data_IF_191642695463
#
_entry.id   IF_191642695463
#
_cell.length_a   1.000
_cell.length_b   1.000
_cell.length_c   1.000
_cell.angle_alpha   90.00
_cell.angle_beta   90.00
_cell.angle_gamma   90.00
#
_symmetry.space_group_name_H-M   'P 1'
#
loop_
_entity.id
_entity.type
_entity.pdbx_description
1 polymer ?
#
# COMPACT_ATOMS: atom_id res chain seq x y z
N UNK A 1 51.63 -36.96 -14.77
CA UNK A 1 51.38 -35.87 -14.48
C UNK A 1 50.24 -35.38 -14.63
N UNK A 2 49.33 -35.82 -15.97
CA UNK A 2 48.00 -35.05 -16.28
C UNK A 2 46.75 -35.93 -15.15
N UNK A 3 46.74 -36.82 -14.70
CA UNK A 3 45.95 -37.47 -13.78
C UNK A 3 45.59 -37.39 -12.53
N UNK A 4 47.34 -36.44 -11.95
CA UNK A 4 47.02 -35.86 -10.39
C UNK A 4 46.11 -34.34 -10.66
N UNK A 5 46.29 -33.74 -11.87
CA UNK A 5 45.70 -32.35 -12.14
C UNK A 5 44.36 -32.44 -11.68
N UNK A 6 43.15 -33.56 -12.22
CA UNK A 6 41.65 -33.84 -12.48
C UNK A 6 41.70 -34.37 -11.56
N UNK A 7 42.04 -35.14 -10.50
CA UNK A 7 42.10 -35.44 -8.97
C UNK A 7 41.76 -34.04 -8.14
N UNK A 8 42.72 -33.34 -7.89
CA UNK A 8 42.67 -32.26 -7.64
C UNK A 8 41.91 -31.65 -7.84
N UNK A 9 41.42 -31.38 -9.24
CA UNK A 9 40.58 -30.48 -9.39
C UNK A 9 38.46 -31.26 -9.42
N UNK A 10 38.49 -32.11 -8.75
CA UNK A 10 37.49 -32.98 -8.92
C UNK A 10 37.22 -32.89 -6.97
N UNK A 11 38.56 -32.76 -6.77
CA UNK A 11 38.36 -32.68 -4.75
C UNK A 11 37.88 -31.38 -4.84
N UNK A 12 39.20 -30.31 -5.46
CA UNK A 12 38.12 -28.69 -5.41
C UNK A 12 37.22 -28.61 -5.62
N UNK A 13 36.44 -29.15 -6.55
CA UNK A 13 34.69 -28.57 -6.99
C UNK A 13 33.99 -29.61 -5.95
N UNK A 14 34.19 -30.44 -4.88
CA UNK A 14 33.49 -30.97 -4.30
C UNK A 14 33.64 -30.05 -2.92
N UNK A 15 34.53 -29.88 -2.30
CA UNK A 15 35.30 -28.67 -1.52
C UNK A 15 34.01 -28.05 -1.77
N UNK A 16 34.20 -27.21 -2.44
CA UNK A 16 33.25 -25.55 -3.22
C UNK A 16 32.14 -25.86 -3.10
N UNK A 17 31.51 -27.39 -3.40
CA UNK A 17 30.09 -27.72 -3.95
C UNK A 17 29.57 -28.12 -2.01
N UNK A 18 30.68 -28.56 -1.40
CA UNK A 18 30.34 -29.17 0.02
C UNK A 18 30.14 -27.48 1.23
N UNK A 19 30.87 -26.91 0.57
CA UNK A 19 31.05 -25.31 1.48
C UNK A 19 29.28 -24.29 0.85
N UNK A 20 29.45 -24.46 -0.29
CA UNK A 20 27.84 -23.94 -0.75
C UNK A 20 26.74 -24.40 0.44
N UNK A 21 26.56 -25.78 0.21
CA UNK A 21 25.39 -26.40 0.75
C UNK A 21 25.81 -26.42 2.58
N UNK A 22 27.03 -26.13 3.09
CA UNK A 22 26.92 -25.53 4.37
C UNK A 22 26.16 -24.36 4.60
N UNK A 23 26.70 -23.33 3.82
CA UNK A 23 26.22 -22.18 4.08
C UNK A 23 24.76 -21.83 3.98
N UNK A 24 23.47 -22.64 3.04
CA UNK A 24 22.78 -23.18 2.90
C UNK A 24 21.90 -23.62 4.21
N UNK A 25 22.81 -24.71 4.32
CA UNK A 25 21.76 -25.78 5.19
C UNK A 25 21.50 -24.73 6.89
N UNK A 26 22.68 -23.82 6.91
CA UNK A 26 22.87 -22.58 7.97
C UNK A 26 22.04 -21.77 8.17
N UNK A 27 21.59 -20.88 6.51
CA UNK A 27 20.65 -20.34 6.47
C UNK A 27 18.99 -20.78 6.74
N UNK A 28 19.21 -21.77 6.29
CA UNK A 28 18.01 -22.41 6.38
C UNK A 28 17.23 -22.46 7.89
N UNK A 29 18.62 -23.25 8.82
CA UNK A 29 18.25 -23.35 10.34
C UNK A 29 17.95 -21.61 10.59
N UNK A 30 18.21 -20.51 10.72
CA UNK A 30 18.36 -19.13 10.88
C UNK A 30 17.26 -18.56 10.70
N UNK A 31 16.46 -19.10 9.30
CA UNK A 31 15.09 -18.27 8.71
C UNK A 31 13.82 -18.22 9.50
N UNK A 32 13.43 -17.19 9.89
CA UNK A 32 12.09 -17.37 10.88
C UNK A 32 10.93 -18.28 9.63
N UNK A 33 10.46 -18.67 10.44
CA UNK A 33 9.06 -20.17 10.52
C UNK A 33 8.15 -19.19 9.38
N UNK A 34 8.07 -19.87 7.92
CA UNK A 34 7.53 -18.62 7.17
C UNK A 34 5.77 -18.91 7.24
N UNK A 35 4.83 -17.97 7.02
CA UNK A 35 3.50 -17.45 7.22
C UNK A 35 2.89 -18.69 7.11
N UNK A 36 2.03 -19.10 7.78
CA UNK A 36 1.29 -20.21 7.30
C UNK A 36 0.07 -20.14 6.26
N UNK A 37 0.29 -18.78 5.40
CA UNK A 37 -0.32 -18.45 4.33
C UNK A 37 0.24 -19.30 3.05
N UNK A 38 1.58 -19.19 3.33
CA UNK A 38 1.57 -19.90 2.03
C UNK A 38 2.23 -21.68 1.76
N UNK A 39 1.42 -22.52 2.40
CA UNK A 39 1.17 -23.96 2.69
C UNK A 39 0.33 -24.35 1.94
N UNK A 40 -0.86 -23.70 2.05
CA UNK A 40 -2.33 -24.51 0.63
C UNK A 40 -1.77 -23.76 -0.73
N UNK A 41 -0.92 -22.87 -0.58
CA UNK A 41 -0.37 -22.66 -1.95
C UNK A 41 0.59 -23.68 -2.49
N UNK A 42 1.62 -23.72 -2.13
CA UNK A 42 2.80 -24.80 -2.06
C UNK A 42 1.98 -26.34 -2.50
N UNK A 43 0.85 -26.45 -1.10
CA UNK A 43 0.30 -28.34 -1.66
C UNK A 43 -0.30 -28.24 -2.97
N UNK A 44 -0.49 -26.75 -3.35
CA UNK A 44 -1.47 -27.05 -4.58
C UNK A 44 -0.31 -27.26 -5.73
N UNK A 45 0.80 -26.06 -5.51
CA UNK A 45 1.90 -26.68 -6.51
C UNK A 45 2.56 -27.77 -6.79
N UNK A 46 2.56 -28.58 -5.60
CA UNK A 46 2.87 -29.87 -5.64
C UNK A 46 2.19 -31.15 -6.18
N UNK A 47 0.41 -30.66 -5.96
CA UNK A 47 -0.48 -31.82 -6.55
C UNK A 47 -0.51 -31.52 -8.05
N UNK A 48 -0.30 -30.40 -8.45
CA UNK A 48 -0.46 -30.11 -9.93
C UNK A 48 1.49 -31.03 -10.78
N UNK A 49 1.60 -30.40 -10.37
CA UNK A 49 3.51 -31.29 -11.05
C UNK A 49 3.58 -32.98 -10.55
N UNK A 50 2.91 -33.38 -9.72
CA UNK A 50 2.69 -34.80 -9.54
C UNK A 50 1.15 -34.78 -10.78
N UNK A 51 0.87 -34.41 -10.77
CA UNK A 51 -0.39 -35.01 -11.92
C UNK A 51 0.53 -34.55 -13.11
N UNK A 52 1.28 -33.55 -13.36
CA UNK A 52 2.29 -33.89 -14.74
C UNK A 52 3.54 -34.87 -14.41
N UNK A 53 3.90 -35.23 -13.68
CA UNK A 53 5.03 -36.43 -14.08
C UNK A 53 6.34 -35.77 -14.43
N UNK A 54 6.43 -34.29 -13.65
CA UNK A 54 7.34 -33.65 -14.53
C UNK A 54 8.93 -34.20 -13.77
N UNK A 55 9.48 -34.36 -14.18
CA UNK A 55 11.46 -35.22 -14.41
C UNK A 55 11.62 -34.23 -12.89
N UNK A 56 12.02 -33.26 -13.22
CA UNK A 56 12.33 -32.23 -12.13
C UNK A 56 11.42 -32.23 -10.58
N UNK A 57 10.49 -33.16 -10.70
CA UNK A 57 9.11 -33.11 -9.74
C UNK A 57 8.50 -31.49 -9.23
N UNK A 58 8.86 -31.59 -8.05
CA UNK A 58 7.84 -30.10 -7.72
C UNK A 58 9.04 -28.78 -8.06
N UNK A 59 10.43 -29.07 -8.36
CA UNK A 59 11.39 -27.84 -8.79
C UNK A 59 10.68 -27.20 -9.58
N UNK A 60 11.32 -25.64 -9.08
CA UNK A 60 10.28 -24.47 -9.34
C UNK A 60 11.06 -24.17 -10.43
N UNK A 61 10.81 -24.10 -11.91
CA UNK A 61 11.22 -23.44 -12.99
C UNK A 61 10.81 -22.12 -13.60
N UNK A 62 11.20 -21.37 -14.44
CA UNK A 62 9.74 -20.05 -14.81
C UNK A 62 8.87 -20.96 -16.14
N UNK A 63 9.17 -22.00 -16.85
CA UNK A 63 8.30 -22.63 -17.65
C UNK A 63 7.21 -23.26 -16.65
N UNK A 64 7.47 -23.95 -15.88
CA UNK A 64 6.74 -24.55 -15.04
C UNK A 64 5.57 -23.26 -14.15
N UNK A 65 6.37 -22.38 -14.02
CA UNK A 65 5.48 -21.30 -13.06
C UNK A 65 4.47 -20.93 -14.61
N UNK A 66 5.14 -19.91 -15.04
CA UNK A 66 4.07 -19.79 -16.56
C UNK A 66 3.19 -20.78 -16.94
N UNK A 67 3.14 -22.08 -16.91
CA UNK A 67 2.43 -23.20 -17.44
C UNK A 67 1.13 -23.05 -16.27
N UNK A 68 2.02 -23.30 -15.20
CA UNK A 68 0.57 -23.27 -13.54
C UNK A 68 -0.34 -22.01 -14.07
N UNK A 69 0.75 -20.59 -14.05
CA UNK A 69 -0.01 -19.58 -14.50
C UNK A 69 -1.45 -19.39 -15.37
N UNK A 70 -1.25 -20.29 -16.56
CA UNK A 70 -2.22 -20.02 -17.49
C UNK A 70 -3.35 -21.29 -17.30
N UNK A 71 -2.93 -22.22 -16.34
CA UNK A 71 -3.55 -24.28 -16.21
C UNK A 71 -4.63 -24.05 -14.79
N UNK A 72 -3.66 -23.15 -13.83
CA UNK A 72 -4.24 -23.50 -12.99
C UNK A 72 -5.00 -22.13 -12.16
N UNK A 73 -4.08 -21.27 -12.31
CA UNK A 73 -4.10 -19.77 -11.93
C UNK A 73 -5.60 -18.84 -12.44
N UNK A 74 -5.22 -18.94 -14.33
CA UNK A 74 -5.95 -18.04 -14.74
C UNK A 74 -7.33 -18.70 -14.64
N UNK A 75 -7.89 -20.24 -14.77
CA UNK A 75 -9.10 -20.56 -15.02
C UNK A 75 -9.66 -20.80 -13.04
N UNK A 76 -8.79 -20.82 -12.25
CA UNK A 76 -9.36 -20.57 -11.33
C UNK A 76 -10.10 -19.11 -10.40
N UNK A 77 -8.96 -17.74 -11.14
CA UNK A 77 -8.93 -16.46 -10.71
C UNK A 77 -9.24 -16.35 -9.13
N UNK A 78 -9.78 -15.26 -8.38
CA UNK A 78 -9.48 -14.95 -6.83
C UNK A 78 -9.60 -16.20 -5.96
N UNK A 79 -8.65 -16.49 -5.54
CA UNK A 79 -8.79 -17.06 -4.05
C UNK A 79 -10.19 -16.45 -3.14
N UNK A 80 -9.43 -15.23 -2.87
CA UNK A 80 -10.51 -14.43 -2.01
C UNK A 80 -11.85 -14.27 -3.19
N UNK A 81 -13.06 -14.49 -1.92
CA UNK A 81 -14.42 -14.29 -2.67
C UNK A 81 -14.70 -12.15 -2.27
N UNK A 82 -13.70 -11.66 -2.96
CA UNK A 82 -13.53 -10.05 -2.30
C UNK A 82 -13.45 -9.72 -3.55
N UNK A 83 -14.88 -9.67 -4.32
CA UNK A 83 -14.98 -8.50 -5.64
C UNK A 83 -14.32 -7.44 -6.12
N UNK A 84 -13.41 -7.90 -6.70
CA UNK A 84 -12.82 -6.91 -7.45
C UNK A 84 -11.56 -6.71 -7.13
N UNK A 85 -10.41 -7.65 -6.49
CA UNK A 85 -9.29 -7.29 -6.55
C UNK A 85 -8.25 -8.34 -6.53
N UNK A 86 -7.79 -8.59 -7.41
CA UNK A 86 -6.36 -9.47 -8.25
C UNK A 86 -5.50 -9.24 -7.23
N UNK A 87 -5.70 -10.23 -6.57
CA UNK A 87 -4.09 -10.38 -5.09
C UNK A 87 -2.75 -10.48 -6.00
N UNK A 88 -1.67 -10.08 -5.88
CA UNK A 88 -0.33 -10.15 -6.08
C UNK A 88 -0.21 -11.72 -6.22
N UNK A 89 0.63 -11.96 -7.28
CA UNK A 89 0.44 -13.43 -7.22
C UNK A 89 2.18 -13.94 -6.75
N UNK A 90 1.81 -13.83 -5.29
CA UNK A 90 3.31 -14.35 -4.68
C UNK A 90 3.66 -16.25 -4.62
N UNK A 91 4.19 -16.28 -6.01
CA UNK A 91 5.05 -17.41 -5.50
C UNK A 91 6.41 -16.79 -4.62
N UNK A 92 6.65 -17.52 -3.82
CA UNK A 92 8.23 -17.53 -3.49
C UNK A 92 8.82 -18.78 -3.87
N UNK A 93 10.16 -18.50 -4.58
CA UNK A 93 10.45 -19.44 -5.13
C UNK A 93 12.05 -19.36 -4.35
N UNK A 94 12.64 -20.44 -3.34
CA UNK A 94 13.45 -21.00 -2.84
C UNK A 94 13.87 -21.42 -4.03
N UNK A 95 15.01 -21.41 -4.98
CA UNK A 95 15.72 -21.98 -5.78
C UNK A 95 17.17 -21.95 -5.12
N UNK A 96 17.33 -23.14 -4.65
CA UNK A 96 18.79 -24.01 -4.24
C UNK A 96 19.51 -24.89 -5.21
N UNK A 97 19.60 -24.75 -6.32
CA UNK A 97 20.03 -26.07 -7.50
C UNK A 97 20.94 -25.17 -8.55
N UNK A 98 21.32 -25.59 -9.46
CA UNK A 98 21.80 -25.11 -11.02
C UNK A 98 21.07 -24.70 -11.58
N UNK A 99 19.82 -23.93 -11.23
CA UNK A 99 18.57 -24.01 -12.19
C UNK A 99 18.85 -21.88 -12.04
N UNK A 100 18.79 -21.47 -13.15
CA UNK A 100 18.73 -20.05 -12.96
C UNK A 100 17.34 -19.44 -12.23
N UNK A 101 17.32 -18.56 -11.49
CA UNK A 101 16.29 -17.80 -10.84
C UNK A 101 15.26 -17.67 -11.30
N UNK A 102 13.64 -18.55 -11.31
CA UNK A 102 12.56 -18.93 -11.96
C UNK A 102 12.07 -17.57 -11.97
N UNK A 103 12.25 -16.30 -11.86
CA UNK A 103 11.89 -15.05 -11.90
C UNK A 103 12.65 -14.48 -13.33
N UNK A 104 12.68 -14.90 -14.09
CA UNK A 104 13.10 -14.84 -15.37
C UNK A 104 12.66 -13.68 -16.74
N UNK A 105 12.63 -13.30 -17.55
CA UNK A 105 12.11 -12.21 -18.24
C UNK A 105 10.82 -12.65 -18.82
N UNK A 106 10.48 -13.81 -18.96
CA UNK A 106 9.36 -14.48 -19.82
C UNK A 106 7.82 -13.86 -18.92
N UNK A 107 8.73 -14.50 -17.08
CA UNK A 107 7.57 -14.53 -16.31
C UNK A 107 7.55 -12.66 -15.72
N UNK A 108 8.30 -12.06 -16.11
CA UNK A 108 8.54 -10.77 -15.61
C UNK A 108 7.09 -10.13 -17.13
N UNK A 109 7.43 -10.25 -18.50
CA UNK A 109 6.80 -9.88 -19.43
C UNK A 109 5.01 -10.47 -19.39
N UNK A 110 4.91 -11.48 -18.62
CA UNK A 110 3.66 -12.11 -18.73
C UNK A 110 3.00 -11.48 -17.47
N UNK A 111 3.27 -10.99 -16.60
CA UNK A 111 3.00 -10.43 -15.07
C UNK A 111 2.60 -9.01 -15.83
N UNK A 112 3.42 -8.29 -16.38
CA UNK A 112 3.63 -6.96 -16.55
C UNK A 112 2.17 -6.64 -18.08
N UNK A 113 2.29 -7.96 -18.99
CA UNK A 113 1.05 -7.68 -20.14
C UNK A 113 -0.79 -7.80 -19.22
N UNK A 114 -0.32 -8.68 -18.37
CA UNK A 114 -1.57 -9.25 -17.43
C UNK A 114 -1.60 -7.96 -17.07
N UNK A 115 -1.04 -7.58 -16.00
CA UNK A 115 -1.56 -6.14 -15.45
C UNK A 115 -1.98 -5.12 -16.71
N UNK A 116 -1.03 -4.99 -17.33
CA UNK A 116 -1.95 -3.65 -18.43
C UNK A 116 -3.18 -3.97 -19.06
N UNK A 117 -3.60 -5.71 -19.19
CA UNK A 117 -4.72 -5.72 -19.72
C UNK A 117 -6.09 -6.35 -18.98
N UNK A 118 -5.82 -5.85 -17.31
CA UNK A 118 -6.76 -5.69 -16.17
C UNK A 118 -7.77 -4.59 -16.15
N UNK A 119 -7.40 -3.47 -17.04
CA UNK A 119 -8.24 -2.49 -17.16
C UNK A 119 -9.16 -2.79 -18.37
N UNK A 120 -8.46 -3.14 -19.01
CA UNK A 120 -9.81 -3.87 -20.67
C UNK A 120 -10.30 -5.33 -20.50
N UNK A 121 -9.85 -6.15 -19.68
CA UNK A 121 -10.82 -6.87 -19.19
C UNK A 121 -11.83 -6.25 -18.23
N UNK A 122 -11.52 -5.75 -17.09
CA UNK A 122 -12.33 -5.29 -16.30
C UNK A 122 -13.93 -4.42 -17.00
N UNK A 123 -13.53 -4.00 -18.19
CA UNK A 123 -14.47 -3.30 -19.04
C UNK A 123 -15.26 -4.06 -19.69
N UNK A 124 -14.82 -5.02 -20.27
CA UNK A 124 -15.46 -6.88 -20.97
C UNK A 124 -15.91 -7.05 -20.08
N UNK A 125 -16.00 -7.80 -19.04
CA UNK A 125 -16.45 -7.98 -17.66
C UNK A 125 -17.61 -7.42 -17.35
N UNK A 126 -18.04 -6.25 -17.43
CA UNK A 126 -18.94 -5.06 -17.05
C UNK A 126 -18.46 -4.93 -15.72
N UNK A 127 -17.57 -5.29 -14.75
CA UNK A 127 -17.11 -4.87 -13.72
C UNK A 127 -17.46 -3.07 -13.39
N UNK A 128 -17.94 -3.06 -11.80
CA UNK A 128 -18.46 -1.69 -11.55
C UNK A 128 -16.75 -1.63 -11.16
N UNK A 129 -16.74 -0.08 -12.23
CA UNK A 129 -15.46 0.77 -11.97
C UNK A 129 -15.61 1.57 -10.55
N UNK A 130 -16.47 1.81 -10.30
CA UNK A 130 -16.79 2.49 -8.91
C UNK A 130 -16.27 1.54 -7.57
N UNK A 131 -16.29 0.47 -8.03
CA UNK A 131 -15.41 -0.47 -6.90
C UNK A 131 -14.28 -0.20 -6.49
N UNK A 132 -14.28 -0.03 -5.16
CA UNK A 132 -12.94 0.22 -4.70
C UNK A 132 -12.42 2.22 -5.31
N UNK A 133 -13.14 2.05 -5.70
CA UNK A 133 -12.80 4.13 -5.77
C UNK A 133 -13.90 4.83 -4.64
N UNK A 134 -13.23 6.25 -4.89
CA UNK A 134 -14.57 7.27 -3.60
C UNK A 134 -15.61 6.80 -3.44
N UNK A 135 -16.38 5.79 -3.96
CA UNK A 135 -17.66 5.83 -3.69
C UNK A 135 -17.86 4.61 -3.03
N UNK A 136 -16.48 3.93 -2.74
CA UNK A 136 -16.47 2.38 -1.47
C UNK A 136 -16.10 3.45 0.43
N UNK A 137 -15.90 4.74 -0.03
CA UNK A 137 -15.46 5.26 1.48
C UNK A 137 -16.64 5.33 2.71
N UNK A 138 -16.83 6.05 3.67
CA UNK A 138 -17.51 5.89 4.85
C UNK A 138 -18.78 6.69 4.03
N UNK A 139 -20.04 6.01 4.99
CA UNK A 139 -21.29 6.66 4.58
C UNK A 139 -21.21 8.00 5.69
N UNK A 140 -22.00 9.28 5.13
CA UNK A 140 -22.60 9.96 5.63
C UNK A 140 -22.89 10.13 7.06
N UNK A 141 -23.92 8.49 7.53
CA UNK A 141 -24.06 8.26 8.53
C UNK A 141 -23.20 7.72 9.44
N UNK A 142 -21.86 6.86 8.72
CA UNK A 142 -21.32 6.59 9.26
C UNK A 142 -20.20 7.72 9.51
N UNK A 143 -19.61 8.34 9.04
CA UNK A 143 -18.93 9.44 9.19
C UNK A 143 -19.80 10.53 10.45
N UNK A 144 -20.67 11.10 10.01
CA UNK A 144 -21.56 11.30 11.53
C UNK A 144 -21.22 10.73 13.01
N UNK A 145 -21.31 9.83 13.00
CA UNK A 145 -21.38 8.48 14.32
C UNK A 145 -19.91 8.59 14.62
N UNK A 146 -18.91 8.86 14.11
CA UNK A 146 -17.72 8.95 14.21
C UNK A 146 -17.35 9.73 15.04
N UNK A 147 -17.73 11.08 13.90
CA UNK A 147 -17.37 12.94 14.49
C UNK A 147 -18.38 13.30 15.94
N UNK A 148 -19.32 12.68 16.50
CA UNK A 148 -20.34 12.53 17.12
C UNK A 148 -19.96 12.25 18.28
N UNK A 149 -19.20 11.11 18.12
CA UNK A 149 -18.39 10.06 19.13
C UNK A 149 -17.10 10.85 19.96
N UNK A 150 -16.25 11.77 18.89
CA UNK A 150 -15.44 12.23 19.30
C UNK A 150 -15.66 13.28 20.02
N UNK A 151 -16.78 14.49 19.98
CA UNK A 151 -16.90 15.45 20.22
C UNK A 151 -17.53 15.37 21.65
N UNK A 152 -18.24 14.01 22.08
CA UNK A 152 -19.45 13.46 23.00
C UNK A 152 -17.80 12.97 24.27
N UNK A 153 -16.99 12.75 23.77
CA UNK A 153 -15.40 12.30 24.57
C UNK A 153 -15.50 13.27 25.59
N UNK A 154 -15.38 14.85 24.90
CA UNK A 154 -14.92 16.14 25.42
C UNK A 154 -13.31 15.87 25.60
N UNK A 155 -12.65 15.03 25.36
CA UNK A 155 -11.24 15.51 25.38
C UNK A 155 -10.59 16.08 24.19
N UNK A 156 -9.22 16.76 24.92
CA UNK A 156 -8.69 17.56 23.62
C UNK A 156 -8.28 16.53 22.48
N UNK A 157 -7.58 15.54 23.11
CA UNK A 157 -7.47 14.45 21.69
C UNK A 157 -8.03 13.98 21.14
N UNK A 158 -9.50 14.24 21.08
CA UNK A 158 -10.54 13.75 20.58
C UNK A 158 -10.93 15.01 19.71
N UNK A 159 -10.67 16.22 20.07
CA UNK A 159 -11.01 17.33 19.00
C UNK A 159 -9.91 17.39 18.34
N UNK A 160 -8.84 16.77 18.15
CA UNK A 160 -7.44 16.64 17.14
C UNK A 160 -7.68 15.61 16.03
N UNK A 161 -8.32 14.82 17.10
CA UNK A 161 -8.57 13.31 15.77
C UNK A 161 -10.18 13.38 15.55
N UNK A 162 -10.66 14.49 15.32
CA UNK A 162 -11.88 14.74 14.61
C UNK A 162 -11.61 15.85 13.14
N UNK A 163 -10.64 17.15 14.40
CA UNK A 163 -9.88 17.79 12.92
C UNK A 163 -9.17 16.97 12.02
N UNK A 164 -8.64 15.84 12.54
CA UNK A 164 -7.14 15.22 11.34
C UNK A 164 -8.59 14.45 10.48
N UNK A 165 -9.04 13.84 11.05
CA UNK A 165 -10.33 12.74 10.53
C UNK A 165 -11.33 13.62 9.25
N UNK A 166 -11.96 14.95 9.66
CA UNK A 166 -12.24 15.79 8.92
C UNK A 166 -11.71 16.46 7.92
N UNK A 167 -11.08 16.70 8.33
CA UNK A 167 -10.06 18.02 7.35
C UNK A 167 -9.12 16.96 6.37
N UNK A 168 -8.60 15.70 6.98
CA UNK A 168 -8.34 14.72 5.78
C UNK A 168 -8.68 14.05 4.83
N UNK A 169 -10.29 13.72 5.19
CA UNK A 169 -11.38 13.77 4.27
C UNK A 169 -11.76 14.92 3.52
N UNK A 170 -12.35 16.11 4.40
CA UNK A 170 -12.31 17.12 3.03
C UNK A 170 -11.17 17.64 2.22
N UNK A 171 -9.66 17.62 2.28
CA UNK A 171 -8.49 17.72 1.41
C UNK A 171 -8.45 16.30 0.60
N UNK A 172 -8.86 15.12 0.86
CA UNK A 172 -8.58 13.65 0.40
C UNK A 172 -6.89 13.70 0.39
N UNK A 173 -6.51 14.37 1.62
CA UNK A 173 -5.12 13.83 1.93
C UNK A 173 -4.94 12.80 2.62
N UNK A 174 -3.74 12.29 2.15
CA UNK A 174 -3.14 11.13 2.81
C UNK A 174 -2.51 11.65 4.32
N UNK A 175 -2.60 10.98 5.45
CA UNK A 175 -2.03 11.05 6.93
C UNK A 175 -0.56 11.06 6.88
N UNK A 176 0.61 11.15 5.69
CA UNK A 176 1.41 11.73 5.59
C UNK A 176 1.63 12.58 5.16
N UNK A 177 0.53 13.15 4.08
CA UNK A 177 0.56 14.64 3.89
C UNK A 177 -0.57 15.71 5.06
N UNK A 178 -1.07 15.26 5.95
CA UNK A 178 -1.84 15.75 6.57
C UNK A 178 -0.51 16.14 7.93
N UNK A 179 0.39 14.85 8.01
CA UNK A 179 1.02 14.63 9.38
C UNK A 179 2.06 15.91 9.37
N UNK A 180 2.63 16.11 7.96
CA UNK A 180 3.28 17.38 7.51
C UNK A 180 2.75 19.02 7.40
N UNK A 181 1.83 18.56 7.37
CA UNK A 181 1.40 20.40 7.50
C UNK A 181 1.54 20.79 8.73
N UNK A 182 2.12 22.11 8.93
CA UNK A 182 2.26 23.29 9.68
C UNK A 182 0.83 24.27 9.81
N UNK A 183 1.05 24.97 10.81
CA UNK A 183 0.44 25.79 10.79
C UNK A 183 0.51 27.10 9.77
N UNK A 184 1.54 27.79 9.37
CA UNK A 184 1.74 28.22 8.39
C UNK A 184 1.26 27.96 6.91
N UNK A 185 0.98 26.61 6.43
CA UNK A 185 1.30 26.26 5.39
C UNK A 185 -0.87 26.37 5.29
N UNK A 186 -1.46 26.81 5.91
CA UNK A 186 -2.79 27.09 6.07
C UNK A 186 -3.02 28.21 5.80
N UNK A 187 -3.62 28.63 5.11
CA UNK A 187 -4.50 30.07 4.73
C UNK A 187 -5.89 29.92 4.26
N UNK A 188 -6.45 30.98 4.05
CA UNK A 188 -7.86 30.99 3.99
C UNK A 188 -8.38 32.00 2.66
N UNK A 189 -9.11 31.83 1.80
CA UNK A 189 -9.32 32.93 1.03
C UNK A 189 -10.67 33.31 1.01
N UNK A 190 -11.33 34.26 0.67
CA UNK A 190 -13.00 34.07 -0.21
C UNK A 190 -12.99 33.97 -1.61
N UNK A 191 -14.01 33.11 -1.89
CA UNK A 191 -14.38 32.46 -3.17
C UNK A 191 -15.27 33.39 -3.48
N UNK A 192 -15.36 34.38 -4.56
CA UNK A 192 -16.33 35.77 -4.81
C UNK A 192 -17.31 34.98 -5.03
N UNK A 193 -17.54 33.93 -6.38
CA UNK A 193 -18.34 33.67 -7.43
C UNK A 193 -18.90 32.28 -6.26
N UNK A 194 -18.42 31.64 -5.56
CA UNK A 194 -19.28 30.85 -4.68
C UNK A 194 -20.79 30.72 -3.90
N UNK A 195 -21.86 31.01 -4.42
CA UNK A 195 -22.63 30.62 -3.90
C UNK A 195 -23.61 32.93 -3.31
N UNK A 196 -24.80 32.30 -2.52
CA UNK A 196 -25.15 33.76 -2.84
C UNK A 196 -24.89 34.62 -1.11
N UNK A 197 -23.81 34.06 -0.31
CA UNK A 197 -23.36 34.46 1.17
C UNK A 197 -22.03 34.17 0.83
N UNK A 198 -21.33 34.78 1.28
CA UNK A 198 -19.59 35.33 1.82
C UNK A 198 -19.10 33.63 1.69
N UNK A 199 -18.62 33.14 1.21
CA UNK A 199 -17.50 31.80 0.84
C UNK A 199 -16.28 31.89 1.54
N UNK A 200 -15.51 31.50 2.59
CA UNK A 200 -14.74 31.46 2.81
C UNK A 200 -13.89 29.98 2.90
N UNK A 201 -13.19 29.55 2.44
CA UNK A 201 -12.17 28.47 2.03
C UNK A 201 -11.31 28.37 2.79
N UNK A 202 -10.87 26.92 3.43
CA UNK A 202 -9.76 27.08 3.94
C UNK A 202 -8.74 25.78 3.24
N UNK A 203 -7.38 26.83 2.73
CA UNK A 203 -6.54 25.61 1.84
C UNK A 203 -5.64 25.58 2.69
N UNK A 204 -4.36 24.41 2.40
CA UNK A 204 -3.57 23.97 2.86
C UNK A 204 -2.60 23.82 1.59
N UNK A 205 -1.48 24.30 1.94
CA UNK A 205 -0.41 24.62 1.20
C UNK A 205 0.31 22.72 1.08
N UNK A 206 0.39 21.83 0.23
CA UNK A 206 1.11 20.92 0.00
C UNK A 206 2.16 20.58 -0.75
N UNK A 207 3.45 20.34 -0.47
CA UNK A 207 4.81 20.59 -0.79
C UNK A 207 5.62 19.13 -0.49
N UNK A 208 5.45 18.56 0.53
CA UNK A 208 6.08 17.36 1.15
C UNK A 208 5.40 16.47 0.80
N UNK A 209 5.24 16.08 -0.46
CA UNK A 209 4.97 14.90 -1.04
C UNK A 209 5.59 13.72 -1.69
N UNK A 210 5.38 12.69 -1.28
CA UNK A 210 6.66 11.36 -1.67
C UNK A 210 6.87 11.69 -2.85
N UNK A 211 6.20 11.93 -4.17
CA UNK A 211 6.61 11.90 -5.41
C UNK A 211 6.55 13.32 -5.80
N UNK A 212 7.00 14.10 -4.79
CA UNK A 212 6.87 15.85 -5.03
C UNK A 212 8.52 16.24 -4.84
N UNK A 213 9.62 15.62 -5.80
CA UNK A 213 10.95 15.98 -4.88
C UNK A 213 11.65 17.22 -5.67
N UNK A 214 10.70 18.05 -6.15
CA UNK A 214 11.25 19.12 -7.15
C UNK A 214 10.26 20.43 -6.11
N UNK A 215 9.73 19.65 -4.74
CA UNK A 215 8.74 20.83 -4.39
C UNK A 215 7.35 21.84 -5.18
N UNK A 216 6.69 21.33 -5.76
CA UNK A 216 5.92 21.78 -6.46
C UNK A 216 4.52 21.96 -5.56
N UNK A 217 4.37 23.75 -6.02
CA UNK A 217 3.22 23.90 -4.75
C UNK A 217 2.10 23.08 -5.02
N UNK A 218 1.16 22.02 -4.05
CA UNK A 218 0.13 21.65 -4.68
C UNK A 218 -0.74 22.45 -3.35
N UNK A 219 -2.15 23.08 -3.96
CA UNK A 219 -3.09 23.56 -2.89
C UNK A 219 -3.86 22.63 -3.08
N UNK A 220 -4.47 22.10 -1.71
CA UNK A 220 -6.15 21.99 -1.70
C UNK A 220 -6.57 22.46 -0.56
N UNK A 221 -8.19 22.75 -0.72
CA UNK A 221 -8.91 23.72 0.09
C UNK A 221 -10.23 22.70 0.14
N UNK A 222 -11.02 23.18 1.73
CA UNK A 222 -12.72 23.27 1.80
C UNK A 222 -13.03 24.25 2.14
N UNK A 223 -14.41 24.05 1.99
CA UNK A 223 -15.24 24.73 2.60
C UNK A 223 -16.21 24.19 3.41
N UNK A 224 -17.29 25.50 4.14
CA UNK A 224 -17.93 24.82 5.22
C UNK A 224 -18.86 24.18 4.82
N UNK A 225 -19.66 23.30 5.24
CA UNK A 225 -20.51 22.52 5.50
C UNK A 225 -21.91 22.73 6.03
N UNK A 226 -22.64 22.56 5.38
CA UNK A 226 -23.66 23.21 6.32
C UNK A 226 -24.06 22.13 7.54
N UNK A 227 -23.87 21.01 7.61
CA UNK A 227 -23.73 20.56 8.67
C UNK A 227 -22.56 20.45 9.93
N UNK A 228 -22.80 21.48 10.84
CA UNK A 228 -21.58 21.78 11.88
C UNK A 228 -21.13 20.85 12.38
N UNK A 229 -21.70 19.06 12.65
CA UNK A 229 -21.04 18.16 12.97
C UNK A 229 -19.89 17.69 12.31
N UNK A 230 -20.29 17.64 10.51
CA UNK A 230 -19.71 17.28 9.42
C UNK A 230 -18.38 18.51 8.70
N UNK A 231 -18.77 19.56 9.60
CA UNK A 231 -17.75 20.70 9.47
C UNK A 231 -16.25 20.05 9.25
N UNK A 232 -15.47 20.64 8.11
CA UNK A 232 -14.10 20.09 8.14
C UNK A 232 -13.63 21.91 9.10
N UNK A 233 -13.78 22.64 8.59
CA UNK A 233 -13.54 24.36 8.94
C UNK A 233 -14.15 24.40 10.57
N UNK A 234 -15.37 23.76 10.89
CA UNK A 234 -15.92 24.18 12.11
C UNK A 234 -14.85 23.19 13.13
N UNK A 235 -14.00 21.44 12.70
CA UNK A 235 -13.76 20.90 13.53
C UNK A 235 -12.20 21.81 13.78
N UNK A 236 -11.44 21.90 12.39
CA UNK A 236 -10.78 22.77 12.98
C UNK A 236 -10.79 23.76 13.75
N UNK A 237 -11.34 24.61 13.77
CA UNK A 237 -12.03 26.19 14.38
C UNK A 237 -11.71 25.60 15.64
N UNK A 238 -12.87 24.63 16.17
CA UNK A 238 -12.94 23.64 17.71
C UNK A 238 -11.60 23.67 18.68
N UNK A 239 -11.14 22.83 17.34
CA UNK A 239 -9.75 22.23 18.06
C UNK A 239 -8.63 23.29 17.82
N UNK A 240 -8.62 24.26 16.99
CA UNK A 240 -7.18 25.49 17.46
C UNK A 240 -7.75 26.54 18.81
N UNK A 241 -9.09 26.51 18.48
CA UNK A 241 -9.96 27.63 20.00
C UNK A 241 -9.27 26.49 20.91
N UNK A 242 -9.92 25.35 21.30
CA UNK A 242 -9.38 23.98 22.70
C UNK A 242 -7.64 24.43 22.58
N UNK A 243 -6.87 24.37 21.52
CA UNK A 243 -5.24 24.43 21.59
C UNK A 243 -5.25 25.76 22.07
N UNK A 244 -5.44 26.82 21.82
CA UNK A 244 -4.59 27.93 22.25
C UNK A 244 -5.34 28.98 23.41
N UNK A 245 -6.66 28.51 23.57
CA UNK A 245 -7.35 29.58 24.79
C UNK A 245 -7.96 28.37 25.79
N UNK A 246 -7.84 27.69 25.86
CA UNK A 246 -7.92 26.38 26.74
C UNK A 246 -7.19 25.40 27.07
N UNK A 247 -6.19 25.25 26.06
CA UNK A 247 -5.43 23.92 26.84
C UNK A 247 -3.79 24.75 27.43
N UNK A 248 -3.93 26.44 27.43
CA UNK A 248 -2.90 27.08 27.83
C UNK A 248 -1.88 26.97 27.16
N UNK A 249 -1.95 26.84 25.76
CA UNK A 249 -1.06 26.83 25.15
C UNK A 249 -0.78 28.65 24.39
N UNK A 250 -0.29 28.96 24.74
CA UNK A 250 0.72 30.38 23.94
C UNK A 250 0.11 30.61 22.37
N UNK A 251 -0.52 31.10 21.85
CA UNK A 251 -0.62 31.60 20.49
C UNK A 251 0.74 31.68 20.21
N UNK A 252 1.49 30.89 19.43
CA UNK A 252 2.58 31.02 18.34
C UNK A 252 2.76 32.47 17.70
N UNK A 253 3.85 33.03 18.49
CA UNK A 253 4.37 34.48 17.74
C UNK A 253 4.95 34.54 16.29
N UNK A 254 3.64 34.69 15.50
CA UNK A 254 3.88 34.13 14.05
C UNK A 254 4.69 35.39 13.46
N UNK A 255 5.45 36.21 13.81
CA UNK A 255 6.83 36.91 13.81
C UNK A 255 8.19 36.58 13.51
N UNK A 256 8.09 35.14 14.62
CA UNK A 256 9.38 34.82 14.91
C UNK A 256 9.61 33.77 14.30
N UNK A 257 10.48 32.94 13.21
CA UNK A 257 10.78 31.63 12.94
C UNK A 257 11.35 31.09 13.97
N UNK A 258 10.98 30.37 14.71
CA UNK A 258 11.87 29.58 16.16
C UNK A 258 12.54 27.94 14.95
N UNK A 259 14.00 28.54 14.85
CA UNK A 259 14.74 27.95 14.34
C UNK A 259 14.67 26.26 14.77
#
# INVERSE_FOLDING_TARGET
MRLANTSLAIENNATVQGAVQQVVADSLKRRARNTRSYEPKQGEWVRWCNGRQFVDESVVTEGKILLFLEEVVRPRGSRHKQDGKVAPLSVEVSGIGFHPHPRGKALSEYLRTHKRDRTARRREEFNDRGKGTMQDTYSLGKLRNVRTYFMELNDGRALHDRADILFGHALMARGETTRKLHLPDLFSMELTNEGPTKCVAAFAVMDQGKVNQFGRIENDGCIRYRDIILCPIGALDIYLFWRFQVAENTFPDMRVRST
#
